data_IF_586042887022
#
_entry.id   IF_586042887022
#
_cell.length_a   1.000
_cell.length_b   1.000
_cell.length_c   1.000
_cell.angle_alpha   90.00
_cell.angle_beta   90.00
_cell.angle_gamma   90.00
#
_symmetry.space_group_name_H-M   'P 1'
#
loop_
_entity.id
_entity.type
_entity.pdbx_description
1 polymer ?
#
# COMPACT_ATOMS: atom_id res chain seq x y z
N UNK A 1 -1.70 -9.24 -0.58
CA UNK A 1 -2.49 -9.27 1.28
C UNK A 1 -2.32 -10.76 1.31
N UNK A 2 -3.07 -11.14 -0.39
CA UNK A 2 -3.97 -12.76 0.04
C UNK A 2 -2.62 -13.88 0.69
N UNK A 3 -1.44 -13.80 0.18
CA UNK A 3 -0.30 -14.22 0.50
C UNK A 3 0.20 -14.38 1.61
N UNK A 4 -0.21 -13.18 2.44
CA UNK A 4 0.34 -12.95 3.55
C UNK A 4 -0.40 -13.35 4.71
N UNK A 5 -1.41 -13.50 4.70
CA UNK A 5 -2.67 -14.04 5.25
C UNK A 5 -2.64 -15.26 5.09
N UNK A 6 -2.51 -16.05 4.21
CA UNK A 6 -2.12 -17.38 3.86
C UNK A 6 -1.07 -17.75 4.89
N UNK A 7 0.20 -17.14 4.61
CA UNK A 7 1.02 -17.47 5.79
C UNK A 7 1.20 -17.58 7.23
N UNK A 8 0.55 -16.09 7.42
CA UNK A 8 0.26 -16.24 8.61
C UNK A 8 -1.05 -17.38 9.45
N UNK A 9 -2.17 -17.86 8.44
CA UNK A 9 -3.15 -18.74 9.02
C UNK A 9 -2.17 -19.82 9.44
N UNK A 10 -0.97 -20.01 8.45
CA UNK A 10 -0.46 -21.71 8.54
C UNK A 10 0.28 -21.70 9.59
N UNK A 11 1.21 -20.65 9.43
CA UNK A 11 2.34 -20.76 10.74
C UNK A 11 1.31 -20.62 11.77
N UNK A 12 0.16 -19.54 12.47
CA UNK A 12 -0.33 -19.88 13.30
C UNK A 12 -1.23 -21.38 13.69
N UNK A 13 -1.46 -21.70 13.10
CA UNK A 13 -1.89 -23.28 13.11
C UNK A 13 -0.85 -24.42 13.09
N UNK A 14 0.38 -24.53 12.31
CA UNK A 14 1.32 -25.25 12.77
C UNK A 14 1.76 -25.14 14.41
N UNK A 15 1.79 -23.96 14.68
CA UNK A 15 2.83 -23.40 16.40
C UNK A 15 1.41 -23.52 17.38
N UNK A 16 0.22 -23.81 16.91
CA UNK A 16 -0.69 -24.86 17.57
C UNK A 16 -2.19 -23.73 17.88
N UNK A 17 -1.90 -22.38 17.45
CA UNK A 17 -2.71 -21.49 17.56
C UNK A 17 -3.96 -21.83 16.73
N UNK A 18 -5.27 -21.18 17.19
CA UNK A 18 -6.43 -21.27 16.79
C UNK A 18 -6.87 -19.35 16.05
N UNK A 19 -6.75 -19.77 14.76
CA UNK A 19 -6.59 -18.31 13.68
C UNK A 19 -8.33 -18.18 13.50
N UNK A 20 -8.53 -16.95 13.35
CA UNK A 20 -9.67 -16.16 12.99
C UNK A 20 -9.33 -15.20 12.14
N UNK A 21 -10.04 -15.04 11.34
CA UNK A 21 -10.11 -13.73 10.17
C UNK A 21 -10.98 -13.04 10.31
N UNK A 22 -10.96 -11.11 10.30
CA UNK A 22 -11.88 -10.55 10.34
C UNK A 22 -11.52 -9.95 8.52
N UNK A 23 -12.95 -10.04 8.33
CA UNK A 23 -13.33 -9.47 7.38
C UNK A 23 -13.72 -7.60 6.86
N UNK A 24 -13.58 -7.02 5.70
CA UNK A 24 -13.23 -5.50 5.87
C UNK A 24 -13.17 -4.56 7.08
N UNK A 25 -11.47 -5.13 7.37
CA UNK A 25 -11.26 -4.66 8.19
C UNK A 25 -11.69 -4.36 10.02
N UNK A 26 -11.27 -3.54 10.06
CA UNK A 26 -12.16 -2.68 11.50
C UNK A 26 -13.40 -2.89 11.34
N UNK A 27 -13.66 -2.10 10.14
CA UNK A 27 -15.32 -1.85 9.83
C UNK A 27 -16.04 -3.30 10.30
N UNK A 28 -15.76 -4.64 9.84
CA UNK A 28 -16.37 -5.61 9.74
C UNK A 28 -15.99 -6.24 10.98
N UNK A 29 -14.69 -5.75 11.70
CA UNK A 29 -14.25 -6.01 13.56
C UNK A 29 -15.65 -5.59 14.28
N UNK A 30 -15.80 -4.21 14.59
CA UNK A 30 -16.83 -4.09 15.19
C UNK A 30 -18.36 -4.59 14.68
N UNK A 31 -18.44 -5.11 13.45
CA UNK A 31 -19.47 -5.59 13.28
C UNK A 31 -19.75 -7.38 13.64
N UNK A 32 -18.69 -7.36 14.43
CA UNK A 32 -18.49 -9.08 15.00
C UNK A 32 -18.13 -10.15 13.34
N UNK A 33 -17.77 -9.77 12.28
CA UNK A 33 -17.65 -10.31 11.11
C UNK A 33 -16.42 -11.03 11.17
N UNK A 34 -16.06 -11.53 11.99
CA UNK A 34 -15.02 -12.72 12.79
C UNK A 34 -15.45 -14.14 12.44
N UNK A 35 -14.45 -14.90 11.83
CA UNK A 35 -14.66 -16.09 11.36
C UNK A 35 -13.62 -17.18 11.91
N UNK A 36 -13.60 -18.49 12.43
CA UNK A 36 -12.51 -19.33 12.33
C UNK A 36 -11.78 -19.63 11.09
N UNK A 37 -10.36 -19.27 10.40
CA UNK A 37 -10.02 -20.25 9.65
C UNK A 37 -9.20 -21.09 9.88
N UNK A 38 -9.54 -22.05 8.62
CA UNK A 38 -8.12 -23.28 8.76
C UNK A 38 -7.40 -23.50 7.33
N UNK A 39 -6.81 -24.49 7.77
CA UNK A 39 -5.46 -24.43 6.54
C UNK A 39 -5.95 -25.11 4.93
N UNK A 40 -7.06 -25.40 5.09
CA UNK A 40 -7.77 -25.62 3.29
C UNK A 40 -8.34 -24.20 2.76
N UNK A 41 -8.84 -23.49 3.65
CA UNK A 41 -9.79 -21.90 3.70
C UNK A 41 -8.67 -21.36 2.84
N UNK A 42 -7.18 -21.33 3.27
CA UNK A 42 -6.30 -19.97 2.59
C UNK A 42 -5.31 -21.09 1.05
N UNK A 43 -5.91 -22.23 0.59
CA UNK A 43 -5.16 -23.17 -0.26
C UNK A 43 -5.67 -21.69 -1.72
N UNK A 44 -4.35 -21.81 -2.04
CA UNK A 44 -4.63 -20.98 -3.57
C UNK A 44 -4.03 -19.87 -3.64
N UNK A 45 -3.95 -19.11 -2.63
CA UNK A 45 -3.99 -17.66 -2.10
C UNK A 45 -3.04 -16.83 -2.38
N UNK A 46 -1.56 -17.39 -2.48
CA UNK A 46 -0.35 -16.82 -2.93
C UNK A 46 -0.86 -16.16 -4.10
N UNK A 47 -1.08 -16.29 -5.24
CA UNK A 47 -0.90 -15.59 -6.24
C UNK A 47 -1.98 -14.59 -6.43
N UNK A 48 -3.03 -14.42 -5.56
CA UNK A 48 -4.60 -14.08 -5.94
C UNK A 48 -4.30 -12.13 -5.42
N UNK A 49 -4.49 -11.60 -6.27
CA UNK A 49 -4.43 -9.77 -6.35
C UNK A 49 -5.65 -9.56 -5.15
N UNK A 50 -5.24 -7.92 -4.89
CA UNK A 50 -5.92 -7.47 -4.02
C UNK A 50 -6.23 -8.54 -2.47
N UNK A 51 -7.41 -8.03 -1.97
CA UNK A 51 -8.10 -9.16 -0.34
C UNK A 51 -9.19 -9.74 -0.63
N UNK A 52 -8.85 -10.82 -0.28
CA UNK A 52 -9.91 -11.92 -0.32
C UNK A 52 -11.16 -11.66 0.90
N UNK A 53 -10.32 -11.28 2.14
CA UNK A 53 -10.96 -10.92 3.44
C UNK A 53 -11.66 -9.52 3.40
N UNK A 54 -11.50 -8.77 2.33
CA UNK A 54 -11.99 -7.08 2.55
C UNK A 54 -10.83 -6.48 3.29
N UNK A 55 -10.94 -5.02 2.23
CA UNK A 55 -10.19 -4.07 3.71
C UNK A 55 -10.90 -3.24 3.15
N UNK A 56 -10.98 -2.32 4.26
CA UNK A 56 -11.62 -1.28 5.28
C UNK A 56 -10.68 -0.04 5.42
N UNK A 57 -10.38 1.60 5.10
CA UNK A 57 -9.98 2.58 5.31
C UNK A 57 -10.32 3.16 6.92
N UNK A 58 -11.87 2.30 7.25
CA UNK A 58 -11.77 2.76 8.47
C UNK A 58 -11.35 2.53 9.91
N UNK A 59 -11.04 3.40 10.46
CA UNK A 59 -10.44 3.67 11.43
C UNK A 59 -10.78 3.28 12.98
N UNK A 60 -10.45 2.68 14.01
CA UNK A 60 -11.46 1.76 15.07
C UNK A 60 -11.68 2.79 16.15
N UNK A 61 -10.80 4.34 16.00
CA UNK A 61 -11.60 5.21 17.39
C UNK A 61 -12.74 5.30 17.82
N UNK A 62 -13.84 5.13 17.09
CA UNK A 62 -15.20 5.53 17.25
C UNK A 62 -15.68 4.27 17.53
N UNK A 63 -15.30 3.24 17.89
CA UNK A 63 -15.44 1.76 18.07
C UNK A 63 -15.07 1.11 19.06
N UNK A 64 -14.26 1.49 19.62
CA UNK A 64 -12.86 0.98 20.85
C UNK A 64 -14.08 -0.06 21.51
N UNK A 65 -14.88 0.15 22.36
CA UNK A 65 -15.96 -0.51 22.82
C UNK A 65 -16.67 -1.66 22.11
N UNK A 66 -16.95 -1.73 20.92
CA UNK A 66 -17.18 -3.04 20.21
C UNK A 66 -16.07 -3.60 19.62
N UNK A 67 -15.45 -3.01 19.60
CA UNK A 67 -13.81 -3.82 19.11
C UNK A 67 -13.58 -4.94 19.93
N UNK A 68 -13.45 -4.48 21.19
CA UNK A 68 -12.91 -4.53 23.02
C UNK A 68 -14.19 -6.11 23.07
N UNK A 69 -15.30 -5.72 22.92
CA UNK A 69 -16.57 -6.55 23.38
C UNK A 69 -16.16 -8.35 22.45
N UNK A 70 -16.19 -7.80 20.65
CA UNK A 70 -15.83 -8.60 19.67
C UNK A 70 -14.73 -9.15 20.07
N UNK A 71 -12.97 -9.04 20.54
CA UNK A 71 -12.08 -9.17 21.11
C UNK A 71 -12.08 -10.65 22.48
N UNK A 72 -13.36 -9.79 23.49
CA UNK A 72 -13.78 -10.65 24.58
C UNK A 72 -14.27 -11.61 24.19
N UNK A 73 -15.76 -11.82 22.99
CA UNK A 73 -16.38 -12.80 22.87
C UNK A 73 -15.77 -13.86 21.89
N UNK A 74 -14.46 -13.60 21.87
CA UNK A 74 -13.97 -14.58 20.37
C UNK A 74 -12.39 -15.10 20.88
N UNK A 75 -12.60 -14.40 22.39
CA UNK A 75 -10.86 -14.80 23.44
C UNK A 75 -9.55 -14.24 22.51
N UNK A 76 -9.70 -13.23 22.05
CA UNK A 76 -8.43 -13.12 21.21
C UNK A 76 -7.14 -12.65 21.83
N UNK A 77 -6.33 -13.41 21.61
CA UNK A 77 -4.83 -13.31 22.36
C UNK A 77 -3.73 -12.71 21.97
N UNK A 78 -3.74 -12.05 20.32
CA UNK A 78 -3.09 -11.72 19.76
C UNK A 78 -3.78 -10.90 18.57
N UNK A 79 -3.16 -9.41 17.82
CA UNK A 79 -3.70 -9.17 16.55
C UNK A 79 -2.55 -9.04 15.88
N UNK A 80 -2.55 -9.48 14.22
CA UNK A 80 -1.51 -9.59 13.35
C UNK A 80 -2.60 -8.27 12.36
N UNK A 81 -2.50 -7.17 11.87
CA UNK A 81 -2.79 -6.43 10.86
C UNK A 81 -2.06 -6.23 9.58
N UNK A 82 -2.84 -6.41 8.47
CA UNK A 82 -1.96 -6.26 7.15
C UNK A 82 -2.59 -5.12 6.49
N UNK A 83 -2.08 -4.35 6.28
CA UNK A 83 -2.31 -3.10 6.13
C UNK A 83 -1.39 -1.64 5.65
N UNK A 84 -1.95 -0.66 5.16
CA UNK A 84 -1.14 0.37 4.83
C UNK A 84 -0.86 1.26 6.06
N UNK A 85 -1.43 2.71 5.44
CA UNK A 85 -0.68 3.53 7.20
C UNK A 85 -2.30 3.47 7.92
N UNK A 86 -3.28 3.23 6.88
CA UNK A 86 -4.85 3.58 8.54
C UNK A 86 -4.53 2.44 9.29
N UNK A 87 -3.53 1.03 8.80
CA UNK A 87 -3.21 -0.04 10.16
C UNK A 87 -2.09 0.46 10.98
N UNK A 88 -1.57 1.45 10.51
CA UNK A 88 -0.58 1.85 11.61
C UNK A 88 -1.19 2.78 12.91
N UNK A 89 -2.13 3.77 12.40
CA UNK A 89 -2.70 4.73 13.07
C UNK A 89 -4.06 3.90 13.55
N UNK A 90 -4.73 2.89 12.90
CA UNK A 90 -5.32 1.89 14.13
C UNK A 90 -4.45 1.22 15.15
N UNK A 91 -3.28 0.49 14.82
CA UNK A 91 -2.75 -0.06 16.10
C UNK A 91 -2.45 1.36 17.01
N UNK A 92 -2.04 2.59 16.41
CA UNK A 92 -1.67 3.20 17.59
C UNK A 92 -2.95 3.22 18.45
N UNK A 93 -4.47 3.88 17.87
CA UNK A 93 -5.34 3.82 18.82
C UNK A 93 -6.05 2.91 19.65
N UNK A 94 -5.57 1.68 18.99
CA UNK A 94 -5.78 0.44 20.26
C UNK A 94 -4.54 0.46 21.28
N UNK A 95 -3.51 0.96 21.02
CA UNK A 95 -2.17 1.08 22.10
C UNK A 95 -2.97 2.19 23.36
N UNK A 96 -3.08 3.01 22.38
CA UNK A 96 -3.70 4.26 23.48
C UNK A 96 -4.73 4.10 24.41
N UNK A 97 -6.04 3.06 23.41
CA UNK A 97 -6.78 2.47 24.25
C UNK A 97 -6.62 1.44 25.17
N UNK A 98 -5.40 0.93 25.57
CA UNK A 98 -5.48 0.09 26.48
C UNK A 98 -4.93 0.46 27.81
N UNK A 99 -5.29 1.69 28.24
CA UNK A 99 -5.71 2.36 29.58
C UNK A 99 -7.35 1.90 29.98
N UNK A 100 -8.29 1.68 29.25
CA UNK A 100 -9.27 1.68 29.58
C UNK A 100 -10.02 0.59 28.88
N UNK A 101 -8.97 -0.67 28.20
CA UNK A 101 -10.40 -1.54 27.59
C UNK A 101 -9.02 -2.63 27.78
N UNK A 102 -9.17 -3.48 28.57
CA UNK A 102 -7.65 -4.85 28.66
C UNK A 102 -7.92 -5.71 28.34
N UNK A 103 -9.45 -5.77 27.00
CA UNK A 103 -9.11 -6.48 25.59
C UNK A 103 -7.50 -5.71 24.67
N UNK A 104 -7.32 -4.79 24.88
CA UNK A 104 -6.32 -4.44 23.89
C UNK A 104 -4.61 -4.80 24.49
N UNK A 105 -5.02 -4.71 25.56
CA UNK A 105 -3.54 -5.69 26.77
C UNK A 105 -2.68 -7.14 26.03
N UNK A 106 -2.77 -6.93 25.36
CA UNK A 106 -2.50 -8.21 23.49
C UNK A 106 -1.17 -7.82 23.03
N UNK A 107 -0.25 -8.82 22.34
CA UNK A 107 0.70 -8.44 21.45
C UNK A 107 -0.16 -8.11 19.98
N UNK A 108 -0.03 -6.50 19.30
CA UNK A 108 -0.26 -6.61 18.81
C UNK A 108 0.72 -6.25 17.39
N UNK A 109 1.04 -6.62 15.97
CA UNK A 109 1.64 -6.44 14.96
C UNK A 109 1.19 -5.68 13.68
N UNK A 110 2.15 -5.26 13.17
CA UNK A 110 1.61 -4.75 11.27
C UNK A 110 2.31 -5.80 10.77
N UNK A 111 1.61 -5.71 9.72
CA UNK A 111 2.77 -5.96 8.40
C UNK A 111 2.79 -5.22 7.54
N UNK A 112 3.42 -4.00 7.18
CA UNK A 112 2.85 -3.21 6.04
C UNK A 112 2.67 -3.48 4.59
N UNK A 113 1.48 -3.30 4.12
CA UNK A 113 0.90 -3.90 2.83
C UNK A 113 0.21 -2.62 2.16
N UNK A 114 0.83 -1.85 1.11
CA UNK A 114 -0.10 -0.39 0.17
C UNK A 114 0.99 -0.28 -0.72
N UNK A 115 0.19 0.68 -1.84
CA UNK A 115 1.69 -0.10 -2.76
C UNK A 115 2.02 1.65 -2.79
N UNK A 116 1.58 2.82 -1.81
CA UNK A 116 2.43 3.86 -2.11
C UNK A 116 3.81 3.68 -1.09
N UNK A 117 3.91 2.60 -0.51
CA UNK A 117 5.12 2.26 0.26
C UNK A 117 5.74 3.62 1.49
N UNK A 118 4.57 4.33 2.05
CA UNK A 118 4.07 4.90 2.77
C UNK A 118 4.35 4.64 4.68
N UNK A 119 4.32 3.34 4.98
CA UNK A 119 4.36 2.91 6.11
C UNK A 119 5.86 3.27 6.90
N UNK A 120 5.55 4.23 8.00
CA UNK A 120 6.73 4.55 9.02
C UNK A 120 7.58 2.96 9.83
N UNK A 121 8.51 2.71 9.42
CA UNK A 121 9.02 2.01 10.13
C UNK A 121 9.41 0.79 9.39
N UNK A 122 9.14 1.00 7.95
CA UNK A 122 9.82 -0.01 7.07
C UNK A 122 10.24 0.96 5.66
N UNK A 123 11.17 -0.04 4.92
CA UNK A 123 11.70 0.55 3.79
C UNK A 123 10.89 0.28 2.74
N UNK A 124 10.33 -0.43 2.81
CA UNK A 124 9.71 -1.85 1.90
C UNK A 124 8.73 -2.15 2.39
N UNK A 125 6.93 -2.01 1.55
CA UNK A 125 5.28 -2.36 1.83
C UNK A 125 4.99 -3.16 0.36
N UNK A 126 4.44 -4.09 1.08
CA UNK A 126 3.94 -5.26 0.44
C UNK A 126 2.72 -4.76 -0.98
N UNK A 127 3.04 -4.90 -2.10
CA UNK A 127 2.33 -4.45 -3.13
C UNK A 127 2.62 -3.16 -3.80
N UNK A 128 4.24 -2.17 -3.53
CA UNK A 128 4.74 -1.57 -4.19
C UNK A 128 5.45 -1.72 -5.39
N UNK A 129 6.29 -3.29 -5.52
CA UNK A 129 6.93 -4.04 -6.54
C UNK A 129 5.96 -3.72 -7.41
N UNK A 130 4.53 -4.28 -7.16
CA UNK A 130 3.47 -4.86 -8.13
C UNK A 130 3.02 -3.34 -8.89
N UNK A 131 2.85 -2.51 -8.22
CA UNK A 131 2.77 -1.19 -8.80
C UNK A 131 3.65 -0.56 -9.30
N UNK A 132 5.20 -1.25 -9.17
CA UNK A 132 6.44 -0.33 -9.84
C UNK A 132 6.45 -0.82 -10.93
N UNK A 133 6.26 -2.13 -11.04
CA UNK A 133 5.96 -2.82 -12.51
C UNK A 133 4.84 -2.51 -13.50
N UNK A 134 4.14 -2.30 -12.97
CA UNK A 134 2.85 -1.76 -13.54
C UNK A 134 2.79 -0.02 -14.71
N UNK A 135 3.66 0.32 -13.53
CA UNK A 135 4.09 2.14 -14.16
C UNK A 135 5.26 1.78 -15.05
N UNK A 136 6.34 0.69 -14.72
CA UNK A 136 7.14 0.96 -16.09
C UNK A 136 6.44 0.12 -17.11
N UNK A 137 5.64 -0.70 -17.45
CA UNK A 137 5.25 -1.24 -18.57
C UNK A 137 4.34 -0.29 -18.87
N UNK A 138 4.28 0.25 -18.27
CA UNK A 138 2.31 1.64 -18.83
C UNK A 138 3.59 2.53 -19.73
N UNK A 139 4.93 3.01 -19.14
CA UNK A 139 5.80 3.64 -19.74
C UNK A 139 6.04 3.82 -21.06
N UNK A 140 6.52 2.33 -21.05
CA UNK A 140 7.45 1.56 -22.04
C UNK A 140 6.46 1.60 -23.36
N UNK A 141 5.08 1.26 -22.87
CA UNK A 141 4.05 1.14 -24.04
C UNK A 141 3.70 2.67 -24.59
N UNK A 142 3.80 3.66 -23.72
CA UNK A 142 3.38 4.69 -23.76
C UNK A 142 5.24 5.56 -24.59
N UNK A 143 6.31 5.16 -24.60
CA UNK A 143 7.46 5.45 -24.83
C UNK A 143 7.54 4.75 -26.28
N UNK A 144 7.05 3.68 -26.88
CA UNK A 144 6.89 3.32 -28.04
C UNK A 144 5.64 3.76 -28.83
N UNK A 145 4.74 4.30 -28.38
CA UNK A 145 3.85 5.29 -28.88
C UNK A 145 4.55 6.52 -29.43
N UNK A 146 5.79 7.42 -28.47
CA UNK A 146 6.09 8.74 -28.73
C UNK A 146 6.67 8.47 -29.86
N UNK A 147 7.63 7.79 -29.89
CA UNK A 147 8.87 7.22 -30.80
C UNK A 147 7.95 7.41 -32.05
N UNK A 148 6.89 6.87 -32.29
CA UNK A 148 6.54 6.97 -34.11
C UNK A 148 5.45 8.18 -34.11
N UNK A 149 5.20 9.04 -33.77
CA UNK A 149 4.88 9.94 -33.44
C UNK A 149 5.90 11.66 -33.68
N UNK A 150 7.14 11.36 -32.77
CA UNK A 150 8.02 12.12 -32.93
C UNK A 150 7.44 13.23 -31.86
N UNK A 151 8.73 13.98 -31.59
CA UNK A 151 8.36 15.64 -30.72
C UNK A 151 6.98 15.67 -29.91
N UNK A 152 7.00 14.50 -28.82
CA UNK A 152 5.94 14.14 -27.96
C UNK A 152 6.36 13.88 -26.13
N UNK A 153 5.51 15.20 -25.54
CA UNK A 153 6.08 14.89 -24.43
C UNK A 153 4.61 14.23 -23.27
N UNK A 154 4.87 13.35 -22.80
CA UNK A 154 3.62 12.89 -21.29
C UNK A 154 4.10 13.00 -20.25
N UNK A 155 3.15 13.58 -19.64
CA UNK A 155 2.99 13.93 -18.32
C UNK A 155 1.78 12.48 -17.40
N UNK A 156 2.57 11.99 -16.60
CA UNK A 156 2.05 10.67 -16.25
C UNK A 156 1.94 10.93 -14.68
N UNK A 157 0.67 11.23 -13.86
CA UNK A 157 -0.01 10.77 -12.95
C UNK A 157 0.26 9.42 -12.11
N UNK A 158 0.87 9.50 -11.36
CA UNK A 158 1.40 8.19 -10.32
C UNK A 158 0.36 8.19 -8.83
N UNK A 159 -0.11 6.83 -8.49
CA UNK A 159 -0.07 7.03 -7.05
C UNK A 159 0.74 7.20 -6.03
N UNK A 160 0.21 7.51 -4.63
CA UNK A 160 1.31 7.71 -3.62
C UNK A 160 0.58 8.33 -2.73
N UNK A 161 0.05 9.17 -3.30
CA UNK A 161 -0.62 10.20 -1.76
C UNK A 161 0.75 11.16 -1.98
N UNK A 162 0.97 11.39 -0.84
CA UNK A 162 1.97 12.43 -0.57
C UNK A 162 3.58 11.34 -0.34
N UNK A 163 3.67 10.55 -1.04
CA UNK A 163 4.81 9.32 -0.56
C UNK A 163 5.18 9.43 -2.26
N UNK A 164 6.31 9.84 -2.78
CA UNK A 164 7.19 10.13 -3.63
C UNK A 164 7.37 8.90 -4.24
N UNK A 165 7.27 7.86 -3.66
CA UNK A 165 8.21 6.07 -3.76
C UNK A 165 7.48 5.90 -5.14
N UNK A 166 6.64 6.05 -5.60
CA UNK A 166 6.54 5.18 -6.73
C UNK A 166 6.34 6.25 -8.11
N UNK A 167 6.84 7.46 -7.94
CA UNK A 167 6.86 8.42 -9.20
C UNK A 167 8.36 7.64 -9.24
N UNK A 168 8.98 8.27 -7.82
CA UNK A 168 10.67 8.45 -7.78
C UNK A 168 11.77 7.19 -9.11
N UNK A 169 11.08 6.21 -8.34
CA UNK A 169 11.41 5.16 -8.69
C UNK A 169 10.98 4.42 -9.96
N UNK A 170 9.64 4.38 -9.92
CA UNK A 170 8.98 4.53 -11.52
C UNK A 170 9.53 5.14 -12.29
N UNK A 171 9.78 6.41 -12.19
CA UNK A 171 10.50 7.73 -13.48
C UNK A 171 11.98 7.10 -13.30
N UNK A 172 12.69 6.67 -12.44
CA UNK A 172 13.99 5.61 -12.35
C UNK A 172 14.16 4.88 -13.66
N UNK A 173 13.54 4.17 -12.96
CA UNK A 173 12.94 2.77 -14.20
C UNK A 173 12.81 2.82 -15.54
N UNK A 174 11.44 3.32 -15.58
CA UNK A 174 10.82 3.86 -16.91
C UNK A 174 11.97 5.00 -17.96
N UNK A 175 13.06 5.72 -16.97
CA UNK A 175 13.68 6.46 -17.95
C UNK A 175 13.41 8.36 -17.97
N UNK A 176 12.58 8.02 -16.83
CA UNK A 176 11.83 9.42 -17.12
C UNK A 176 13.15 10.75 -17.30
N UNK A 177 12.59 12.04 -17.77
CA UNK A 177 13.49 12.84 -17.73
C UNK A 177 12.62 14.00 -16.71
N UNK A 178 12.07 13.98 -15.95
CA UNK A 178 11.58 14.62 -14.41
C UNK A 178 10.43 14.14 -13.71
N UNK A 179 10.81 13.64 -12.61
CA UNK A 179 9.72 13.48 -11.30
C UNK A 179 9.41 14.47 -10.42
N UNK A 180 8.13 14.97 -9.93
CA UNK A 180 7.95 15.70 -9.25
C UNK A 180 6.85 15.02 -8.25
N UNK A 181 7.70 15.30 -7.02
CA UNK A 181 7.60 15.03 -5.98
C UNK A 181 6.82 15.93 -4.62
N UNK A 182 6.32 15.07 -3.62
CA UNK A 182 5.87 16.12 -2.28
C UNK A 182 7.04 16.35 -1.48
N UNK A 183 7.64 15.64 -1.69
CA UNK A 183 9.05 15.51 -0.72
C UNK A 183 10.44 16.43 -1.16
N UNK A 184 10.08 16.72 -2.43
CA UNK A 184 10.69 17.60 -3.33
C UNK A 184 10.02 19.26 -3.75
N UNK A 185 9.78 20.19 -2.98
CA UNK A 185 9.75 21.65 -3.55
C UNK A 185 9.95 21.62 -4.53
N UNK A 186 9.23 21.99 -5.64
CA UNK A 186 9.23 23.13 -6.84
C UNK A 186 8.17 24.05 -7.35
N UNK A 187 8.81 25.08 -7.63
CA UNK A 187 8.01 26.00 -8.03
C UNK A 187 8.47 26.22 -10.07
N UNK A 188 7.50 27.77 -9.86
CA UNK A 188 7.22 28.12 -11.78
C UNK A 188 8.97 27.80 -12.46
N UNK A 189 9.95 28.50 -11.60
CA UNK A 189 11.51 28.27 -12.64
C UNK A 189 11.87 27.04 -12.81
N UNK A 190 11.37 25.94 -11.61
CA UNK A 190 12.02 24.98 -11.93
C UNK A 190 11.08 23.76 -13.04
N UNK A 191 9.48 24.57 -13.33
CA UNK A 191 9.23 23.70 -14.48
C UNK A 191 9.66 24.40 -15.68
N UNK A 192 9.83 26.10 -15.68
CA UNK A 192 10.33 26.43 -17.00
C UNK A 192 11.38 25.66 -17.30
N UNK A 193 12.81 25.44 -16.22
CA UNK A 193 13.92 24.79 -16.49
C UNK A 193 14.14 23.70 -17.32
N UNK A 194 12.56 22.84 -16.90
CA UNK A 194 12.62 21.35 -17.18
C UNK A 194 12.08 21.25 -19.00
N UNK A 195 11.28 22.39 -19.10
CA UNK A 195 10.44 22.62 -20.45
C UNK A 195 11.55 23.26 -21.58
N UNK A 196 12.44 24.04 -21.08
CA UNK A 196 13.57 24.63 -21.44
C UNK A 196 14.68 23.66 -22.17
N UNK A 197 14.88 22.55 -21.10
CA UNK A 197 15.58 21.53 -21.40
C UNK A 197 15.24 20.52 -22.14
N UNK A 198 13.75 20.11 -22.08
CA UNK A 198 13.19 19.19 -23.02
C UNK A 198 12.85 20.10 -24.69
N UNK A 199 12.59 21.33 -24.73
CA UNK A 199 13.11 22.02 -25.70
C UNK A 199 14.02 21.45 -26.38
N UNK A 200 15.56 21.80 -26.33
CA UNK A 200 16.63 21.60 -26.66
C UNK A 200 17.00 20.03 -26.70
N UNK A 201 16.19 19.23 -26.01
CA UNK A 201 16.19 17.68 -26.22
C UNK A 201 15.39 17.34 -27.42
N UNK A 202 14.36 17.87 -27.78
CA UNK A 202 13.78 17.84 -29.12
C UNK A 202 14.80 18.13 -30.35
N UNK A 203 15.59 19.28 -30.51
CA UNK A 203 16.77 19.38 -30.99
C UNK A 203 17.58 17.87 -31.49
N UNK A 204 18.09 17.12 -30.26
CA UNK A 204 18.44 16.02 -31.06
C UNK A 204 17.75 15.43 -31.62
N UNK A 205 18.31 13.49 -31.63
CA UNK A 205 17.87 11.98 -32.33
C UNK A 205 16.90 11.85 -31.50
N UNK A 206 16.55 12.11 -30.01
CA UNK A 206 15.70 11.84 -28.90
C UNK A 206 14.55 12.32 -28.86
N UNK A 207 13.59 12.41 -29.78
CA UNK A 207 12.47 13.73 -29.80
C UNK A 207 10.91 13.09 -29.34
N UNK A 208 11.42 12.63 -27.85
CA UNK A 208 10.08 11.85 -26.41
C UNK A 208 10.69 12.87 -25.49
N UNK A 209 10.01 12.84 -24.62
CA UNK A 209 9.22 13.40 -23.15
C UNK A 209 8.92 12.41 -22.40
N UNK A 210 9.21 11.89 -21.00
CA UNK A 210 8.63 11.48 -19.71
C UNK A 210 8.49 12.27 -18.65
N UNK A 211 7.68 12.64 -18.25
CA UNK A 211 7.19 13.43 -17.02
C UNK A 211 6.48 12.87 -16.31
N UNK A 212 6.82 12.24 -14.97
CA UNK A 212 5.77 11.75 -13.92
C UNK A 212 5.80 12.85 -13.02
N UNK A 213 4.58 12.79 -12.58
CA UNK A 213 4.15 13.62 -11.10
C UNK A 213 2.84 12.91 -10.28
#
# INVERSE_FOLDING_TARGET
>A
MNAAVRSAVRVGITEGHKMFAVNDGFEGFYKGQIKEIKWGDVGGWTGQGGSLLGTKRTLPGKHLDKIAEQMRIHNINALLVIGGFEAFESILQLYEARADYEEFCIPMCILPATISNNVPGTDLSIGADTSLNAIVETCDRIKQSASGTKRRVFIIETMGGYCGYLATVGGLAAGADTVYIYEEPFDIRDLQANVEHLTEKMKTSIQRGLVLR
#
